data_IF_303743203359
#
_entry.id   IF_303743203359
#
_cell.length_a   1.000
_cell.length_b   1.000
_cell.length_c   1.000
_cell.angle_alpha   90.00
_cell.angle_beta   90.00
_cell.angle_gamma   90.00
#
_symmetry.space_group_name_H-M   'P 1'
#
loop_
_entity.id
_entity.type
_entity.pdbx_description
1 polymer ?
#
# COMPACT_ATOMS: atom_id res chain seq x y z
N UNK A 1 -0.98 -20.80 2.84
CA UNK A 1 -0.93 -20.87 1.92
C UNK A 1 0.58 -21.81 0.94
N UNK A 2 0.09 -22.28 -0.32
CA UNK A 2 1.10 -22.68 -0.88
C UNK A 2 1.42 -22.00 -2.30
N UNK A 3 3.42 -21.60 -2.22
CA UNK A 3 4.36 -20.87 -2.84
C UNK A 3 4.88 -21.80 -4.25
N UNK A 4 4.54 -23.52 -4.28
CA UNK A 4 4.81 -24.30 -5.05
C UNK A 4 4.96 -23.74 -6.76
N UNK A 5 3.46 -23.41 -6.72
CA UNK A 5 3.27 -22.52 -8.18
C UNK A 5 3.62 -21.38 -8.31
N UNK A 6 4.44 -20.33 -7.97
CA UNK A 6 4.48 -18.92 -7.86
C UNK A 6 5.73 -18.77 -9.19
N UNK A 7 6.28 -19.65 -9.49
CA UNK A 7 6.66 -19.66 -11.19
C UNK A 7 5.52 -19.77 -12.48
N UNK A 8 4.81 -20.63 -12.08
CA UNK A 8 3.41 -20.48 -12.94
C UNK A 8 2.68 -18.96 -12.76
N UNK A 9 3.05 -18.64 -12.09
CA UNK A 9 2.48 -17.19 -11.84
C UNK A 9 1.02 -17.42 -10.78
N UNK A 10 1.26 -18.56 -9.81
CA UNK A 10 0.20 -18.44 -9.00
C UNK A 10 0.11 -18.83 -7.44
N UNK A 11 -0.53 -18.52 -6.86
CA UNK A 11 -0.52 -18.99 -5.15
C UNK A 11 -1.46 -19.36 -4.52
N UNK A 12 -1.51 -20.67 -3.87
CA UNK A 12 -2.69 -21.34 -3.33
C UNK A 12 -3.00 -21.22 -2.13
N UNK A 13 -4.04 -20.81 -1.62
CA UNK A 13 -4.56 -20.50 -0.80
C UNK A 13 -5.58 -21.31 0.24
N UNK A 14 -5.62 -22.11 1.25
CA UNK A 14 -6.73 -22.79 2.08
C UNK A 14 -7.01 -22.08 2.93
N UNK A 15 -7.83 -21.87 3.90
CA UNK A 15 -8.55 -21.38 4.91
C UNK A 15 -10.06 -21.76 5.64
N UNK A 16 -9.59 -22.61 6.68
CA UNK A 16 -11.02 -22.95 7.79
C UNK A 16 -10.96 -22.33 8.99
N UNK A 17 -12.23 -22.27 9.71
CA UNK A 17 -12.34 -21.73 10.81
C UNK A 17 -13.82 -23.00 11.44
N UNK A 18 -13.67 -23.13 12.80
CA UNK A 18 -14.32 -23.93 13.63
C UNK A 18 -15.84 -23.03 13.71
N UNK A 19 -15.76 -21.27 13.53
CA UNK A 19 -17.03 -21.24 13.48
C UNK A 19 -17.14 -20.51 12.50
N UNK A 20 -18.57 -20.03 12.25
CA UNK A 20 -18.83 -18.75 11.14
C UNK A 20 -18.04 -17.58 11.30
N UNK A 21 -17.09 -16.98 10.30
CA UNK A 21 -16.27 -16.16 9.75
C UNK A 21 -16.97 -14.84 9.27
N UNK A 22 -17.35 -13.88 10.05
CA UNK A 22 -17.95 -12.42 9.07
C UNK A 22 -16.37 -11.76 8.33
N UNK A 23 -16.22 -11.88 7.45
CA UNK A 23 -15.18 -11.33 6.16
C UNK A 23 -15.58 -10.04 5.91
N UNK A 24 -16.46 -9.16 6.64
CA UNK A 24 -17.31 -7.88 5.85
C UNK A 24 -15.97 -6.73 6.89
N UNK A 25 -15.00 -6.41 6.09
CA UNK A 25 -14.47 -4.94 6.47
C UNK A 25 -13.25 -5.81 7.49
N UNK A 26 -13.01 -7.24 7.32
CA UNK A 26 -12.09 -8.00 7.83
C UNK A 26 -10.80 -8.15 6.87
N UNK A 27 -9.60 -7.58 7.25
CA UNK A 27 -8.53 -8.38 6.73
C UNK A 27 -8.47 -9.70 6.70
N UNK A 28 -8.53 -10.45 6.32
CA UNK A 28 -8.23 -12.03 6.04
C UNK A 28 -6.63 -12.48 6.30
N UNK A 29 -6.21 -11.91 4.75
CA UNK A 29 -4.37 -11.76 4.23
C UNK A 29 -3.78 -10.23 3.56
N UNK A 30 -2.94 -10.40 3.49
CA UNK A 30 -1.77 -9.03 2.65
C UNK A 30 -1.44 -9.68 1.74
N UNK A 31 -1.16 -9.36 0.12
CA UNK A 31 -0.22 -9.86 -0.34
C UNK A 31 0.27 -8.88 -0.86
N UNK A 32 1.65 -8.91 -0.86
CA UNK A 32 2.39 -7.82 -1.33
C UNK A 32 3.38 -8.39 -2.04
N UNK A 33 3.52 -7.17 -3.52
CA UNK A 33 4.11 -8.04 -4.79
C UNK A 33 3.99 -6.50 -5.45
N UNK A 34 5.78 -6.28 -6.35
CA UNK A 34 6.08 -5.22 -6.87
C UNK A 34 5.72 -5.47 -8.47
N UNK A 35 5.14 -4.40 -8.94
CA UNK A 35 4.29 -4.17 -10.33
C UNK A 35 5.70 -3.59 -11.08
N UNK A 36 6.06 -4.95 -12.21
CA UNK A 36 6.93 -4.27 -12.86
C UNK A 36 6.67 -3.61 -14.28
N UNK A 37 5.33 -3.29 -14.24
CA UNK A 37 5.17 -2.38 -15.89
C UNK A 37 3.70 -2.20 -15.06
N UNK A 38 3.19 -0.79 -16.00
CA UNK A 38 1.82 -0.70 -15.37
C UNK A 38 0.78 -1.33 -15.83
N UNK A 39 0.05 -1.60 -14.78
CA UNK A 39 -1.18 -2.67 -15.02
C UNK A 39 -2.43 -2.18 -14.23
N UNK A 40 -3.54 -2.45 -14.62
CA UNK A 40 -4.35 -2.95 -13.81
C UNK A 40 -4.66 -3.67 -12.82
N UNK A 41 -4.96 -3.75 -11.68
CA UNK A 41 -4.65 -4.91 -11.04
C UNK A 41 -5.33 -5.96 -11.29
N UNK A 42 -7.27 -5.63 -11.60
CA UNK A 42 -7.72 -6.66 -11.93
C UNK A 42 -7.65 -7.30 -13.48
N UNK A 43 -6.57 -7.12 -14.15
CA UNK A 43 -6.10 -7.35 -15.28
C UNK A 43 -4.87 -8.56 -15.09
N UNK A 44 -4.10 -7.96 -14.01
CA UNK A 44 -3.17 -8.62 -13.26
C UNK A 44 -3.06 -9.66 -12.43
N UNK A 45 -4.69 -9.84 -11.75
CA UNK A 45 -4.36 -10.96 -10.70
C UNK A 45 -6.30 -10.91 -10.63
N UNK A 46 -6.07 -12.35 -10.41
CA UNK A 46 -7.26 -13.35 -10.59
C UNK A 46 -7.65 -14.36 -9.83
N UNK A 47 -8.59 -15.15 -9.33
CA UNK A 47 -9.03 -15.94 -8.69
C UNK A 47 -9.15 -16.80 -9.68
N UNK A 48 -8.99 -18.23 -9.62
CA UNK A 48 -9.42 -18.95 -10.96
C UNK A 48 -9.33 -20.90 -9.99
N UNK A 49 -9.91 -21.38 -10.63
CA UNK A 49 -9.63 -23.16 -10.38
C UNK A 49 -8.61 -23.92 -10.81
N UNK A 50 -7.48 -23.33 -12.02
CA UNK A 50 -6.34 -23.99 -12.53
C UNK A 50 -5.69 -24.77 -11.67
N UNK A 51 -5.73 -24.92 -10.35
CA UNK A 51 -4.89 -25.93 -9.70
C UNK A 51 -5.34 -26.31 -8.48
N UNK A 52 -6.41 -26.14 -7.44
CA UNK A 52 -7.45 -25.68 -6.52
C UNK A 52 -8.81 -25.43 -7.07
N UNK A 53 -9.80 -26.21 -6.52
CA UNK A 53 -11.13 -25.32 -6.53
C UNK A 53 -11.09 -23.96 -6.40
N UNK A 54 -11.66 -22.61 -6.67
CA UNK A 54 -12.19 -21.93 -5.84
C UNK A 54 -12.90 -21.65 -5.51
N UNK A 55 -13.42 -22.25 -4.04
CA UNK A 55 -14.48 -22.72 -3.45
C UNK A 55 -14.58 -21.85 -1.74
N UNK A 56 -15.72 -21.43 -1.91
CA UNK A 56 -15.81 -21.31 -0.42
C UNK A 56 -17.19 -21.86 0.38
N UNK A 57 -17.27 -21.78 1.52
CA UNK A 57 -18.26 -22.83 2.47
C UNK A 57 -18.69 -21.99 3.71
N UNK A 58 -19.93 -21.40 3.38
CA UNK A 58 -21.09 -20.55 4.02
C UNK A 58 -22.03 -21.28 4.88
N UNK A 59 -22.31 -22.04 6.31
CA UNK A 59 -23.11 -22.74 6.79
C UNK A 59 -23.36 -24.26 6.21
N UNK A 60 -22.56 -24.45 5.36
CA UNK A 60 -22.84 -25.89 4.86
C UNK A 60 -22.86 -25.91 3.17
N UNK A 61 -23.45 -25.08 3.00
CA UNK A 61 -23.31 -24.46 1.47
C UNK A 61 -22.32 -24.41 0.72
N UNK A 62 -21.92 -24.07 -0.85
CA UNK A 62 -21.26 -23.60 -1.77
C UNK A 62 -20.99 -22.83 -2.18
N UNK A 63 -20.36 -21.50 -2.18
CA UNK A 63 -20.66 -20.30 -2.54
C UNK A 63 -19.57 -20.30 -3.48
N UNK A 64 -19.60 -19.59 -4.96
CA UNK A 64 -18.83 -19.39 -5.71
C UNK A 64 -18.19 -17.93 -5.36
N UNK A 65 -16.51 -17.91 -5.47
CA UNK A 65 -15.61 -16.79 -5.04
C UNK A 65 -15.05 -16.32 -6.65
N UNK A 66 -15.42 -15.01 -5.90
CA UNK A 66 -15.18 -13.92 -6.84
C UNK A 66 -14.19 -12.97 -6.34
N UNK A 67 -13.50 -12.22 -7.04
CA UNK A 67 -12.39 -11.01 -6.66
C UNK A 67 -13.25 -9.79 -7.24
N UNK A 68 -13.31 -8.77 -6.26
CA UNK A 68 -13.79 -7.73 -6.51
C UNK A 68 -12.79 -6.74 -6.34
N UNK A 69 -12.49 -5.96 -7.05
CA UNK A 69 -11.46 -4.36 -7.15
C UNK A 69 -11.98 -3.74 -6.79
N UNK A 70 -12.57 -3.59 -5.28
CA UNK A 70 -13.31 -2.30 -5.08
C UNK A 70 -12.03 -1.31 -4.67
N UNK A 71 -11.51 -0.92 -5.61
CA UNK A 71 -10.21 0.56 -5.76
C UNK A 71 -11.60 1.07 -4.70
N UNK A 72 -11.08 1.10 -3.58
CA UNK A 72 -11.10 2.14 -2.50
C UNK A 72 -11.12 3.62 -3.37
N UNK A 73 -11.64 4.49 -3.88
CA UNK A 73 -11.78 5.96 -4.52
C UNK A 73 -11.25 6.12 -2.98
N UNK A 74 -10.09 6.56 -2.89
CA UNK A 74 -9.64 6.79 -1.29
C UNK A 74 -10.58 8.23 -1.08
N UNK A 75 -11.46 7.86 -0.25
CA UNK A 75 -12.47 8.80 0.69
C UNK A 75 -11.46 9.19 1.93
N UNK A 76 -10.15 8.51 1.71
CA UNK A 76 -9.45 8.73 3.09
C UNK A 76 -8.04 9.37 2.66
N UNK A 77 -7.46 9.65 3.38
CA UNK A 77 -6.13 10.48 3.79
C UNK A 77 -5.10 9.90 4.04
N UNK A 78 -4.24 9.65 3.83
CA UNK A 78 -3.18 8.57 4.41
C UNK A 78 -1.97 8.55 3.96
N UNK A 79 -0.82 8.31 4.76
CA UNK A 79 0.45 8.80 4.61
C UNK A 79 1.41 7.19 4.79
N UNK A 80 1.73 6.71 3.86
CA UNK A 80 2.24 5.82 4.17
C UNK A 80 4.29 5.64 4.38
N UNK A 81 4.77 4.90 5.05
CA UNK A 81 5.68 4.55 5.23
C UNK A 81 6.64 4.79 4.06
N UNK A 82 7.96 5.51 4.13
CA UNK A 82 8.94 5.77 3.00
C UNK A 82 9.34 4.28 2.75
N UNK A 83 9.35 3.36 1.11
CA UNK A 83 10.03 2.71 0.72
C UNK A 83 11.12 2.73 0.01
N UNK A 84 12.33 2.39 -0.12
CA UNK A 84 13.26 1.64 1.06
C UNK A 84 12.94 2.49 2.61
N UNK A 85 13.16 1.88 3.72
CA UNK A 85 13.50 2.24 5.41
C UNK A 85 14.24 1.37 5.72
N UNK A 86 15.40 1.60 6.77
CA UNK A 86 16.55 2.82 6.18
C UNK A 86 16.80 2.52 4.63
N UNK A 87 16.81 4.07 4.07
CA UNK A 87 17.34 3.86 2.57
C UNK A 87 18.78 4.92 2.57
N UNK A 88 19.36 4.97 1.66
CA UNK A 88 20.46 5.38 1.13
C UNK A 88 20.19 5.44 -0.10
N UNK A 89 20.72 6.84 -0.90
CA UNK A 89 20.55 7.79 -1.96
C UNK A 89 19.14 8.41 -1.96
N UNK A 90 18.29 7.28 -1.98
CA UNK A 90 16.63 7.50 -2.32
C UNK A 90 15.74 6.50 -2.10
N UNK A 91 14.25 7.45 -1.56
CA UNK A 91 13.24 6.92 -1.16
C UNK A 91 12.22 7.31 -1.89
N UNK A 92 11.27 6.41 -1.54
CA UNK A 92 9.64 7.27 -2.12
C UNK A 92 8.48 7.01 -0.94
N UNK A 93 8.26 8.48 -0.57
CA UNK A 93 6.92 8.49 -0.28
C UNK A 93 5.38 8.44 -0.87
N UNK A 94 4.98 7.28 0.03
CA UNK A 94 3.67 7.14 -0.75
C UNK A 94 2.23 7.79 0.10
N UNK A 95 1.43 8.34 -0.39
CA UNK A 95 0.21 8.58 0.42
C UNK A 95 -0.80 8.74 -0.43
N UNK A 96 -2.26 8.90 0.13
CA UNK A 96 -3.37 8.94 -0.66
C UNK A 96 -4.09 10.35 -0.48
N UNK A 97 -5.16 10.54 -1.27
CA UNK A 97 -5.59 11.90 -0.91
C UNK A 97 -7.36 11.81 -1.32
N UNK A 98 -8.06 12.00 -0.31
CA UNK A 98 -9.41 11.90 -0.24
C UNK A 98 -10.27 12.82 -1.53
N UNK A 99 -9.54 13.57 -2.13
CA UNK A 99 -9.35 14.68 -3.20
C UNK A 99 -8.40 15.17 -3.66
N UNK A 100 -8.54 15.84 -5.05
CA UNK A 100 -7.21 15.74 -5.83
C UNK A 100 -7.31 17.39 -5.43
N UNK A 101 -5.62 17.82 -5.20
CA UNK A 101 -5.30 19.45 -5.07
C UNK A 101 -4.35 19.32 -4.48
N UNK A 102 -3.97 20.47 -4.24
CA UNK A 102 -2.35 20.67 -2.98
C UNK A 102 -2.35 19.57 -1.95
N UNK A 103 -0.65 19.02 -2.21
CA UNK A 103 -0.52 18.89 -0.87
C UNK A 103 1.24 19.20 -0.74
N UNK A 104 1.27 18.85 0.32
CA UNK A 104 2.81 19.83 1.06
C UNK A 104 3.47 18.07 1.65
N UNK A 105 4.20 18.14 1.28
CA UNK A 105 5.18 17.03 2.16
C UNK A 105 7.10 18.13 2.56
N UNK A 106 6.68 18.25 3.77
CA UNK A 106 7.80 18.71 4.42
C UNK A 106 8.83 17.78 5.07
N UNK A 107 9.71 17.81 4.67
CA UNK A 107 10.92 16.72 5.57
C UNK A 107 11.83 17.41 6.14
N UNK A 108 12.27 17.19 8.08
CA UNK A 108 12.95 17.95 8.75
C UNK A 108 13.86 16.98 9.46
N UNK A 109 14.99 17.44 10.18
CA UNK A 109 15.35 16.65 11.17
C UNK A 109 14.87 16.46 12.83
N UNK A 110 15.26 15.74 13.96
CA UNK A 110 15.04 15.89 14.92
C UNK A 110 15.35 17.12 15.66
N UNK A 111 15.32 17.99 15.34
CA UNK A 111 15.12 19.56 16.00
C UNK A 111 14.32 20.49 15.54
N UNK A 112 13.37 19.64 14.30
CA UNK A 112 12.42 20.51 13.78
C UNK A 112 12.47 21.13 12.49
N UNK A 113 14.35 21.15 12.19
CA UNK A 113 14.81 21.95 10.71
C UNK A 113 14.59 21.23 9.68
N UNK A 114 13.48 21.98 8.45
CA UNK A 114 13.24 22.03 7.30
C UNK A 114 14.78 21.24 6.55
N UNK A 115 14.52 20.28 5.94
CA UNK A 115 15.68 19.98 5.34
C UNK A 115 14.92 19.24 4.19
N UNK A 116 14.03 19.59 3.60
CA UNK A 116 13.38 19.53 2.23
C UNK A 116 11.88 19.53 2.09
N UNK A 117 11.12 20.42 1.59
CA UNK A 117 10.07 20.76 0.94
C UNK A 117 9.41 20.18 -0.32
N UNK A 118 8.47 19.32 -0.71
CA UNK A 118 8.27 18.81 -1.81
C UNK A 118 6.38 19.59 -1.83
N UNK A 119 5.92 20.69 -2.72
CA UNK A 119 4.36 20.69 -2.81
C UNK A 119 4.09 20.67 -4.20
N UNK A 120 2.93 20.24 -4.75
CA UNK A 120 2.44 20.21 -5.83
C UNK A 120 1.11 19.84 -5.74
N UNK A 121 0.46 20.10 -6.92
CA UNK A 121 -1.30 19.37 -7.49
C UNK A 121 -1.00 17.91 -7.65
N UNK A 122 -2.10 17.24 -6.48
CA UNK A 122 -1.71 15.42 -6.66
C UNK A 122 -3.22 15.36 -7.13
N UNK A 123 -3.56 13.96 -7.54
CA UNK A 123 -4.93 13.74 -7.78
C UNK A 123 -5.43 12.72 -6.79
N UNK A 124 -6.85 12.80 -6.96
CA UNK A 124 -7.34 11.88 -6.07
C UNK A 124 -6.68 10.62 -5.76
N UNK A 125 -6.79 9.81 -4.82
CA UNK A 125 -6.10 8.29 -4.66
C UNK A 125 -4.71 8.57 -3.83
N UNK A 126 -3.86 7.16 -4.90
CA UNK A 126 -2.63 6.98 -4.42
C UNK A 126 -1.63 7.69 -5.47
N UNK A 127 -0.49 8.77 -4.26
CA UNK A 127 0.32 9.38 -5.18
C UNK A 127 1.85 8.40 -4.50
N UNK A 128 3.04 9.04 -5.05
CA UNK A 128 4.22 9.05 -4.25
C UNK A 128 4.98 10.03 -4.81
N UNK A 129 6.11 10.25 -4.41
CA UNK A 129 7.09 11.41 -4.42
C UNK A 129 8.18 10.59 -4.18
N UNK A 130 9.47 11.14 -4.97
CA UNK A 130 10.64 10.63 -4.94
C UNK A 130 11.55 11.44 -4.05
N UNK A 131 12.52 10.94 -2.61
CA UNK A 131 13.10 12.20 -1.68
C UNK A 131 14.39 11.24 -2.52
N UNK A 132 15.49 12.23 -3.11
CA UNK A 132 16.84 12.06 -3.13
C UNK A 132 17.48 13.18 -2.65
N UNK A 133 19.04 13.29 -2.58
CA UNK A 133 19.50 14.06 -2.78
C UNK A 133 19.40 15.12 -1.36
N UNK A 134 19.46 13.77 -0.37
CA UNK A 134 19.24 14.32 1.03
C UNK A 134 20.73 14.57 1.74
N UNK A 135 21.55 15.57 2.08
CA UNK A 135 22.28 15.38 2.46
C UNK A 135 22.79 15.64 3.96
N UNK A 136 21.82 14.63 4.92
CA UNK A 136 22.23 14.60 6.03
C UNK A 136 22.24 12.91 6.33
N UNK A 137 22.41 12.40 7.40
CA UNK A 137 22.31 10.90 8.06
C UNK A 137 21.23 10.83 8.80
N UNK A 138 20.86 9.38 9.38
CA UNK A 138 20.03 9.76 10.84
C UNK A 138 18.70 9.69 10.61
N UNK A 139 18.58 10.10 11.35
CA UNK A 139 16.41 9.98 11.68
C UNK A 139 15.74 11.39 11.18
N UNK A 140 15.00 11.17 10.48
CA UNK A 140 14.40 12.37 9.83
C UNK A 140 12.69 11.90 9.98
N UNK A 141 12.04 13.07 9.56
CA UNK A 141 10.81 13.00 10.05
C UNK A 141 10.23 13.90 8.78
N UNK A 142 9.22 13.21 7.97
CA UNK A 142 8.34 14.21 7.13
C UNK A 142 6.81 13.51 7.29
N UNK A 143 6.19 14.98 7.02
CA UNK A 143 5.03 15.61 7.28
C UNK A 143 4.09 15.37 6.15
N UNK A 144 3.22 14.85 5.45
CA UNK A 144 2.03 15.26 4.60
C UNK A 144 0.91 16.07 5.22
N UNK A 145 0.44 17.43 4.41
CA UNK A 145 -0.14 18.29 4.71
C UNK A 145 -1.64 18.59 3.37
N UNK A 146 -2.45 18.16 3.62
CA UNK A 146 -3.12 18.71 2.47
C UNK A 146 -5.21 18.87 3.15
N UNK A 147 -5.41 20.18 2.70
CA UNK A 147 -6.42 20.74 3.26
C UNK A 147 -6.34 20.76 4.74
N UNK A 148 -7.38 20.08 5.81
CA UNK A 148 -7.00 19.82 6.81
C UNK A 148 -6.60 18.52 7.02
N UNK A 149 -6.01 17.74 6.62
CA UNK A 149 -5.18 16.72 6.99
C UNK A 149 -3.97 17.00 7.13
N UNK A 150 -3.20 16.63 8.47
CA UNK A 150 -1.66 16.44 8.47
C UNK A 150 -1.53 14.92 9.42
N UNK A 151 -0.25 14.12 8.82
CA UNK A 151 -0.29 13.08 9.15
C UNK A 151 1.62 13.10 9.10
N UNK A 152 2.57 12.07 9.92
CA UNK A 152 3.97 12.11 10.46
C UNK A 152 4.21 10.93 10.54
N UNK A 153 5.23 10.91 9.72
CA UNK A 153 5.84 9.59 9.87
C UNK A 153 7.58 9.71 10.19
N UNK A 154 8.48 8.39 10.62
CA UNK A 154 10.10 8.89 10.95
C UNK A 154 10.63 8.12 9.58
N UNK A 155 11.58 8.73 9.22
CA UNK A 155 12.56 7.42 8.28
C UNK A 155 14.32 7.59 8.83
N UNK A 156 14.97 6.71 8.20
CA UNK A 156 16.15 6.52 8.32
C UNK A 156 17.08 6.23 7.16
N UNK A 157 17.87 7.58 7.47
CA UNK A 157 18.69 7.68 6.47
C UNK A 157 20.38 7.10 7.03
N UNK A 158 20.70 6.63 5.93
CA UNK A 158 22.14 5.43 6.44
C UNK A 158 23.22 5.82 5.18
N UNK A 159 24.44 5.95 5.75
CA UNK A 159 25.50 6.35 4.65
C UNK A 159 25.62 5.65 3.16
#
# INVERSE_FOLDING_TARGET
FGFTKLNEGAITASWNAEAAYDFAGTEVFTVRFTALADVKLSDAVSINSRFTAAEAYAAGDLQDVALTFSGAAANNYALYQNTPNPFKGETVIAFELAQAGEAVVTIMDVNGKVVRTIKGDFAKGFNNVTVKDINTTGVLYYTLESGDFTATKKMIIIE
#
